data_IF_576631599006
#
_entry.id   IF_576631599006
#
_cell.length_a   1.000
_cell.length_b   1.000
_cell.length_c   1.000
_cell.angle_alpha   90.00
_cell.angle_beta   90.00
_cell.angle_gamma   90.00
#
_symmetry.space_group_name_H-M   'P 1'
#
loop_
_entity.id
_entity.type
_entity.pdbx_description
1 polymer ?
#
# COMPACT_ATOMS: atom_id res chain seq x y z
N UNK A 1 23.26 -0.15 -28.25
CA UNK A 1 23.82 -0.56 -26.82
C UNK A 1 22.59 -1.24 -25.67
N UNK A 2 23.00 -2.23 -25.19
CA UNK A 2 22.38 -3.55 -24.57
C UNK A 2 21.88 -2.36 -23.25
N UNK A 3 20.47 -2.14 -23.18
CA UNK A 3 20.13 -1.37 -21.79
C UNK A 3 20.43 -2.35 -20.46
N UNK A 4 21.18 -1.78 -19.84
CA UNK A 4 21.42 -2.53 -18.67
C UNK A 4 20.52 -2.79 -17.69
N UNK A 5 19.98 -4.22 -17.40
CA UNK A 5 18.90 -4.75 -16.99
C UNK A 5 19.08 -3.91 -15.46
N UNK A 6 17.68 -3.67 -14.68
CA UNK A 6 17.60 -2.68 -13.37
C UNK A 6 17.95 -3.91 -11.82
N UNK A 7 18.83 -3.76 -11.63
CA UNK A 7 19.66 -4.15 -10.12
C UNK A 7 18.39 -4.45 -9.06
N UNK A 8 17.97 -5.47 -8.19
CA UNK A 8 17.58 -5.61 -7.78
C UNK A 8 18.76 -5.57 -6.22
N UNK A 9 18.03 -4.58 -5.24
CA UNK A 9 18.66 -4.37 -4.21
C UNK A 9 18.36 -5.34 -2.74
N UNK A 10 16.73 -5.14 -2.71
CA UNK A 10 16.25 -5.28 -1.75
C UNK A 10 14.92 -5.74 -2.48
N UNK A 11 14.32 -7.27 -1.68
CA UNK A 11 12.88 -7.61 -1.79
C UNK A 11 11.81 -6.80 -1.07
N UNK A 12 12.45 -5.79 0.01
CA UNK A 12 11.28 -5.40 1.15
C UNK A 12 10.37 -6.17 2.03
N UNK A 13 10.84 -7.67 1.94
CA UNK A 13 9.77 -8.74 2.31
C UNK A 13 8.89 -8.32 3.79
N UNK A 14 9.59 -7.70 4.32
CA UNK A 14 8.69 -7.47 5.82
C UNK A 14 7.84 -6.63 5.73
N UNK A 15 8.52 -4.95 5.12
CA UNK A 15 7.46 -4.24 4.54
C UNK A 15 6.31 -4.79 4.24
N UNK A 16 6.72 -5.62 3.08
CA UNK A 16 5.58 -5.64 1.86
C UNK A 16 4.60 -7.00 2.97
N UNK A 17 5.20 -7.32 3.96
CA UNK A 17 4.44 -8.63 4.93
C UNK A 17 3.50 -7.26 5.70
N UNK A 18 4.09 -6.18 5.97
CA UNK A 18 3.28 -4.94 6.85
C UNK A 18 1.98 -4.92 6.11
N UNK A 19 2.35 -4.11 4.53
CA UNK A 19 1.81 -3.91 3.97
C UNK A 19 0.87 -4.63 3.28
N UNK A 20 0.92 -5.85 3.32
CA UNK A 20 -0.04 -6.83 2.72
C UNK A 20 -1.18 -6.81 3.96
N UNK A 21 -1.07 -6.81 5.32
CA UNK A 21 -1.59 -6.91 6.48
C UNK A 21 -2.42 -5.74 6.54
N UNK A 22 -1.88 -4.79 6.46
CA UNK A 22 -3.12 -3.18 6.09
C UNK A 22 -3.79 -3.82 5.23
N UNK A 23 -3.31 -3.90 4.14
CA UNK A 23 -4.91 -4.06 3.37
C UNK A 23 -5.51 -5.42 3.58
N UNK A 24 -5.09 -6.34 3.95
CA UNK A 24 -6.32 -6.85 4.70
C UNK A 24 -7.18 -6.59 5.62
N UNK A 25 -6.64 -5.94 6.71
CA UNK A 25 -7.45 -5.10 7.97
C UNK A 25 -8.66 -3.95 6.84
N UNK A 26 -7.79 -3.28 5.72
CA UNK A 26 -8.90 -2.57 4.96
C UNK A 26 -9.64 -3.15 4.09
N UNK A 27 -9.40 -4.29 4.08
CA UNK A 27 -10.94 -5.21 3.26
C UNK A 27 -11.93 -5.57 4.54
N UNK A 28 -11.35 -5.79 5.48
CA UNK A 28 -12.14 -5.93 6.59
C UNK A 28 -13.79 -4.50 6.90
N UNK A 29 -12.80 -3.59 6.89
CA UNK A 29 -13.11 -2.02 7.04
C UNK A 29 -13.89 -2.17 5.76
N UNK A 30 -13.52 -2.11 4.77
CA UNK A 30 -14.57 -1.92 3.84
C UNK A 30 -15.84 -3.35 3.47
N UNK A 31 -15.96 -4.47 4.25
CA UNK A 31 -16.59 -5.37 4.24
C UNK A 31 -17.39 -4.97 5.29
N UNK A 32 -17.37 -4.58 6.34
CA UNK A 32 -18.05 -3.81 7.68
C UNK A 32 -18.71 -2.85 7.09
N UNK A 33 -18.34 -1.79 6.07
CA UNK A 33 -19.14 -1.11 5.45
C UNK A 33 -20.21 -1.37 4.76
N UNK A 34 -19.84 -2.18 3.79
CA UNK A 34 -21.04 -2.75 2.90
C UNK A 34 -22.08 -3.58 3.51
N UNK A 35 -21.86 -3.85 4.78
CA UNK A 35 -22.64 -4.99 5.16
C UNK A 35 -23.39 -4.09 6.55
N UNK A 36 -22.89 -2.73 6.92
CA UNK A 36 -23.95 -1.75 7.70
C UNK A 36 -24.50 -0.99 6.71
N UNK A 37 -24.19 -0.76 5.39
CA UNK A 37 -25.31 -0.31 3.73
C UNK A 37 -26.17 -1.27 3.38
N UNK A 38 -26.12 -2.83 3.91
CA UNK A 38 -27.07 -3.90 3.43
C UNK A 38 -27.71 -3.92 4.45
N UNK A 39 -27.65 -3.53 6.09
CA UNK A 39 -28.59 -3.79 6.95
C UNK A 39 -29.46 -2.02 6.97
N UNK A 40 -29.23 -1.23 6.07
CA UNK A 40 -30.12 -0.07 5.97
C UNK A 40 -31.58 -0.37 5.29
N UNK A 41 -33.01 -0.33 5.95
CA UNK A 41 -34.23 -0.72 5.25
C UNK A 41 -34.66 -0.29 4.14
N UNK A 42 -35.56 -0.97 3.37
CA UNK A 42 -35.85 0.03 2.18
C UNK A 42 -34.52 -0.06 0.86
N UNK A 43 -33.60 -0.23 1.08
CA UNK A 43 -33.04 -0.10 0.39
C UNK A 43 -32.48 -1.65 -0.44
N UNK A 44 -32.19 -1.63 -1.42
CA UNK A 44 -31.36 -2.43 -2.10
C UNK A 44 -30.16 -3.38 -1.52
N UNK A 45 -29.80 -4.26 -1.32
CA UNK A 45 -28.84 -4.78 -0.63
C UNK A 45 -27.18 -4.65 -1.83
N UNK A 46 -26.16 -4.58 -1.55
CA UNK A 46 -25.06 -4.75 -2.76
C UNK A 46 -25.17 -6.39 -2.80
N UNK A 47 -25.25 -6.55 -3.52
CA UNK A 47 -25.05 -8.39 -3.82
C UNK A 47 -23.70 -8.59 -4.82
N UNK A 48 -23.24 -8.00 -5.33
CA UNK A 48 -22.47 -8.03 -6.89
C UNK A 48 -21.37 -7.67 -6.97
N UNK A 49 -20.37 -7.79 -7.26
CA UNK A 49 -19.07 -6.94 -7.43
C UNK A 49 -18.92 -5.52 -7.95
N UNK A 50 -20.33 -5.49 -8.92
CA UNK A 50 -20.01 -4.20 -9.30
C UNK A 50 -20.84 -3.22 -8.61
N UNK A 51 -21.54 -3.36 -7.86
CA UNK A 51 -22.29 -2.76 -6.71
C UNK A 51 -21.53 -1.84 -5.71
N UNK A 52 -20.92 -2.95 -5.18
CA UNK A 52 -19.07 -3.06 -4.42
C UNK A 52 -18.83 -2.29 -4.77
N UNK A 53 -18.16 -2.81 -5.75
CA UNK A 53 -17.14 -1.46 -6.32
C UNK A 53 -17.66 0.34 -6.56
N UNK A 54 -18.93 0.18 -6.72
CA UNK A 54 -19.51 1.54 -7.05
C UNK A 54 -19.64 2.58 -5.85
N UNK A 55 -20.16 1.62 -4.83
CA UNK A 55 -20.41 2.25 -3.59
C UNK A 55 -19.20 2.50 -3.01
N UNK A 56 -18.21 1.54 -2.87
CA UNK A 56 -16.68 1.73 -2.24
C UNK A 56 -16.13 3.19 -3.04
N UNK A 57 -16.41 3.71 -4.16
CA UNK A 57 -15.64 4.82 -4.88
C UNK A 57 -16.93 5.94 -4.49
N UNK A 58 -17.39 5.97 -4.37
CA UNK A 58 -18.36 7.10 -4.09
C UNK A 58 -19.62 6.84 -3.09
N UNK A 59 -18.98 6.20 -1.71
CA UNK A 59 -20.57 5.64 -0.75
C UNK A 59 -21.46 6.55 -0.69
N UNK A 60 -21.14 8.11 -0.49
CA UNK A 60 -22.19 8.84 -0.41
C UNK A 60 -22.98 8.88 -1.14
N UNK A 61 -22.18 9.47 -2.66
CA UNK A 61 -23.30 9.46 -3.80
C UNK A 61 -24.29 8.37 -3.81
N UNK A 62 -23.50 7.29 -3.87
CA UNK A 62 -24.15 6.29 -3.74
C UNK A 62 -25.53 5.57 -2.83
N UNK A 63 -25.21 6.17 -1.67
CA UNK A 63 -26.16 5.94 -0.62
C UNK A 63 -27.41 7.25 -1.16
N UNK A 64 -27.33 8.32 -1.56
CA UNK A 64 -27.92 9.16 -1.94
C UNK A 64 -28.84 8.72 -3.00
N UNK A 65 -28.20 8.01 -3.40
CA UNK A 65 -28.87 7.43 -5.01
C UNK A 65 -29.87 6.76 -5.14
N UNK A 66 -29.22 5.85 -4.08
CA UNK A 66 -30.70 4.49 -3.91
C UNK A 66 -31.29 5.22 -3.22
N UNK A 67 -31.48 6.63 -1.72
CA UNK A 67 -32.57 6.52 -1.12
C UNK A 67 -33.41 7.21 -2.35
N UNK A 68 -33.07 8.05 -3.08
CA UNK A 68 -33.80 8.43 -3.81
C UNK A 68 -34.67 7.89 -5.30
N UNK A 69 -33.38 6.89 -5.14
CA UNK A 69 -34.62 5.94 -6.59
C UNK A 69 -35.12 4.86 -5.91
N UNK A 70 -34.98 4.59 -4.78
CA UNK A 70 -35.50 3.36 -4.23
C UNK A 70 -36.81 3.45 -3.07
N UNK A 71 -36.36 4.54 -2.81
CA UNK A 71 -38.08 4.88 -2.00
C UNK A 71 -38.94 5.44 -2.39
N UNK A 72 -39.21 5.76 -3.89
CA UNK A 72 -40.48 5.78 -4.84
C UNK A 72 -40.38 7.31 -4.61
N UNK A 73 -40.12 8.11 -4.41
CA UNK A 73 -40.58 9.60 -4.16
C UNK A 73 -40.20 10.10 -5.24
N UNK A 74 -41.54 10.17 -6.57
CA UNK A 74 -41.54 11.07 -7.58
C UNK A 74 -41.73 12.80 -7.47
N UNK A 75 -40.69 13.43 -7.10
CA UNK A 75 -40.63 15.17 -7.20
C UNK A 75 -40.74 15.67 -8.38
N UNK A 76 -42.24 16.26 -8.71
CA UNK A 76 -42.71 17.15 -9.60
C UNK A 76 -42.44 18.58 -9.40
N UNK A 77 -40.94 18.90 -8.14
CA UNK A 77 -41.23 20.34 -8.11
C UNK A 77 -39.58 20.67 -8.39
N UNK A 78 -39.08 22.00 -8.70
CA UNK A 78 -37.81 22.28 -9.11
C UNK A 78 -36.85 22.30 -8.09
N UNK A 79 -37.14 21.79 -6.97
CA UNK A 79 -36.23 21.61 -5.85
C UNK A 79 -35.89 19.93 -5.11
N UNK A 80 -34.72 20.04 -5.74
CA UNK A 80 -35.07 17.73 -5.12
C UNK A 80 -34.77 18.43 -3.44
N UNK A 81 -35.40 17.51 -2.49
CA UNK A 81 -35.91 17.69 -0.93
C UNK A 81 -34.57 16.87 -0.37
N UNK A 82 -34.06 17.38 0.83
CA UNK A 82 -32.89 16.97 1.31
C UNK A 82 -32.68 15.22 1.59
N UNK A 83 -31.97 14.94 1.49
CA UNK A 83 -31.81 13.46 1.42
C UNK A 83 -31.77 12.99 3.20
N UNK A 84 -31.17 13.66 3.79
CA UNK A 84 -31.59 13.00 5.33
C UNK A 84 -32.82 13.23 6.18
N UNK A 85 -33.79 14.36 5.65
CA UNK A 85 -35.07 14.06 5.62
C UNK A 85 -35.96 13.23 5.38
N UNK A 86 -35.76 12.72 3.90
CA UNK A 86 -36.09 11.66 2.86
C UNK A 86 -35.56 10.64 4.08
N UNK A 87 -34.31 10.16 4.13
CA UNK A 87 -34.57 9.23 4.91
C UNK A 87 -34.81 8.99 5.94
N UNK A 88 -34.90 9.92 6.77
CA UNK A 88 -35.72 9.86 8.23
C UNK A 88 -37.28 10.14 8.62
N UNK A 89 -37.62 10.34 7.22
CA UNK A 89 -39.24 9.77 6.81
C UNK A 89 -39.17 8.38 6.65
N UNK A 90 -38.64 7.19 6.59
CA UNK A 90 -38.32 6.34 5.98
C UNK A 90 -37.46 5.15 7.20
N UNK A 91 -37.18 6.00 8.33
CA UNK A 91 -36.57 5.15 9.64
C UNK A 91 -35.15 5.10 9.07
N UNK A 92 -34.67 5.53 8.20
CA UNK A 92 -33.40 5.34 7.16
C UNK A 92 -32.18 5.77 8.25
N UNK A 93 -31.53 4.79 9.25
CA UNK A 93 -30.55 6.30 9.72
C UNK A 93 -29.52 6.77 8.91
N UNK A 94 -29.49 7.83 8.53
CA UNK A 94 -28.72 8.57 7.96
C UNK A 94 -27.51 9.32 8.17
N UNK A 95 -27.46 9.92 9.85
CA UNK A 95 -26.58 10.57 10.18
C UNK A 95 -25.34 8.98 10.85
N UNK A 96 -26.23 7.88 11.25
CA UNK A 96 -25.40 7.00 11.22
C UNK A 96 -24.42 6.44 10.64
N UNK A 97 -24.83 6.38 9.03
CA UNK A 97 -23.92 5.21 8.09
C UNK A 97 -23.49 6.72 7.61
N UNK A 98 -23.89 7.85 7.53
CA UNK A 98 -22.70 9.08 6.84
C UNK A 98 -21.44 9.28 8.01
N UNK A 99 -21.82 8.84 8.86
CA UNK A 99 -20.22 8.75 9.60
C UNK A 99 -19.41 7.90 9.74
N UNK A 100 -19.79 6.28 9.26
CA UNK A 100 -18.96 5.51 9.08
C UNK A 100 -18.72 5.64 7.66
N UNK A 101 -19.60 5.93 6.98
CA UNK A 101 -18.96 6.78 5.71
C UNK A 101 -17.55 7.10 6.19
N UNK A 102 -18.16 8.59 6.64
CA UNK A 102 -16.51 9.43 6.62
C UNK A 102 -15.33 8.90 8.05
N UNK A 103 -15.97 7.81 8.67
CA UNK A 103 -14.58 7.35 9.43
C UNK A 103 -13.78 6.26 8.05
N UNK A 104 -14.24 5.66 6.96
CA UNK A 104 -13.95 4.71 6.70
C UNK A 104 -13.22 5.46 5.29
N UNK A 105 -13.54 6.39 4.62
CA UNK A 105 -12.96 7.12 3.61
C UNK A 105 -11.54 6.89 3.42
N UNK A 106 -10.56 7.02 4.63
CA UNK A 106 -9.20 7.00 4.36
C UNK A 106 -8.71 5.51 4.02
N UNK A 107 -9.35 4.88 4.07
CA UNK A 107 -9.42 3.55 3.81
C UNK A 107 -9.47 3.10 2.92
N UNK A 108 -10.81 4.08 2.06
CA UNK A 108 -11.13 3.45 0.03
C UNK A 108 -10.17 3.66 -0.35
N UNK A 109 -8.71 3.05 -0.31
CA UNK A 109 -7.47 3.40 -1.64
C UNK A 109 -7.41 2.40 -2.07
N UNK A 110 -6.52 2.38 -3.43
CA UNK A 110 -6.19 1.37 -3.91
C UNK A 110 -7.28 -0.20 -4.42
N UNK A 111 -8.73 0.49 -4.92
CA UNK A 111 -9.62 -0.38 -5.10
C UNK A 111 -9.45 -1.39 -6.12
N UNK A 112 -8.57 -1.04 -6.53
CA UNK A 112 -8.16 -2.06 -8.09
C UNK A 112 -7.68 -3.62 -7.22
N UNK A 113 -7.09 -3.43 -6.39
CA UNK A 113 -6.34 -4.36 -5.57
C UNK A 113 -7.39 -5.76 -4.60
N UNK A 114 -8.40 -4.83 -4.66
CA UNK A 114 -9.56 -5.41 -3.62
C UNK A 114 -11.07 -6.51 -5.14
N UNK A 115 -11.03 -7.58 -4.35
CA UNK A 115 -12.14 -8.20 -5.45
C UNK A 115 -13.16 -8.33 -4.40
N UNK A 116 -14.22 -8.26 -4.94
CA UNK A 116 -15.87 -8.83 -3.81
C UNK A 116 -15.93 -10.09 -3.79
N UNK A 117 -15.93 -10.99 -2.98
CA UNK A 117 -16.30 -12.29 -3.05
C UNK A 117 -18.49 -12.20 -2.79
N UNK A 118 -19.15 -12.44 -3.61
CA UNK A 118 -20.40 -12.23 -3.62
C UNK A 118 -20.87 -13.64 -2.89
N UNK A 119 -20.31 -14.64 -2.68
CA UNK A 119 -20.81 -15.53 -1.52
C UNK A 119 -20.83 -15.61 -0.34
N UNK A 120 -19.15 -14.67 0.30
CA UNK A 120 -19.30 -14.27 1.68
C UNK A 120 -20.00 -13.08 1.76
N UNK A 121 -20.51 -12.22 0.46
CA UNK A 121 -20.57 -10.55 0.76
C UNK A 121 -19.08 -9.92 1.29
N UNK A 122 -18.16 -10.23 0.94
CA UNK A 122 -17.22 -9.53 1.44
C UNK A 122 -15.64 -9.12 1.00
N UNK A 123 -15.18 -8.24 0.79
CA UNK A 123 -14.17 -8.02 -0.20
C UNK A 123 -12.57 -8.52 0.72
N UNK A 124 -11.88 -8.98 -0.30
CA UNK A 124 -10.62 -10.02 0.08
C UNK A 124 -9.63 -8.92 -1.10
N UNK A 125 -8.33 -9.43 -0.53
CA UNK A 125 -7.23 -8.81 -0.86
C UNK A 125 -6.95 -9.75 -2.30
N UNK A 126 -6.57 -9.59 -3.71
CA UNK A 126 -6.56 -10.45 -4.63
C UNK A 126 -4.91 -10.61 -4.54
N UNK A 127 -4.44 -11.95 -5.00
CA UNK A 127 -3.69 -12.66 -5.67
C UNK A 127 -2.78 -11.64 -6.59
N UNK A 128 -3.61 -11.06 -7.27
CA UNK A 128 -2.69 -9.48 -8.22
C UNK A 128 -2.21 -8.69 -7.26
N UNK A 129 -3.02 -7.95 -6.29
CA UNK A 129 -3.00 -6.84 -5.36
C UNK A 129 -1.93 -7.52 -4.42
N UNK A 130 -2.12 -9.01 -3.84
CA UNK A 130 -0.66 -8.73 -3.04
C UNK A 130 0.76 -8.55 -3.83
N UNK A 131 0.81 -9.41 -5.26
CA UNK A 131 1.99 -9.16 -5.89
C UNK A 131 2.18 -7.71 -6.38
N UNK A 132 1.47 -7.04 -6.73
CA UNK A 132 1.82 -5.32 -7.01
C UNK A 132 2.19 -4.91 -5.88
N UNK A 133 1.73 -4.98 -4.28
CA UNK A 133 2.34 -5.05 -3.40
C UNK A 133 3.73 -5.24 -2.91
N UNK A 134 3.97 -6.69 -3.15
CA UNK A 134 5.08 -6.96 -3.30
C UNK A 134 6.48 -6.04 -3.78
N UNK A 135 5.82 -6.13 -5.31
CA UNK A 135 6.53 -5.46 -6.61
C UNK A 135 6.80 -3.77 -6.13
N UNK A 136 5.96 -3.14 -5.74
CA UNK A 136 6.26 -1.59 -4.61
C UNK A 136 7.01 -1.51 -3.97
N UNK A 137 6.88 -2.54 -3.32
CA UNK A 137 8.27 -2.84 -1.80
C UNK A 137 9.64 -2.70 -2.30
N UNK A 138 9.85 -3.32 -3.35
CA UNK A 138 10.91 -3.98 -4.19
C UNK A 138 12.28 -2.39 -4.36
N UNK A 139 13.11 -2.67 -3.99
CA UNK A 139 13.85 -0.97 -4.40
C UNK A 139 15.02 -2.18 -5.31
N UNK A 140 14.59 -0.80 -6.62
CA UNK A 140 15.48 -1.20 -7.87
C UNK A 140 16.52 0.11 -8.07
N UNK A 141 17.65 -0.43 -8.67
CA UNK A 141 18.70 0.64 -8.89
C UNK A 141 18.45 0.50 -10.33
N UNK A 142 18.09 1.74 -11.42
CA UNK A 142 17.54 1.61 -12.72
C UNK A 142 18.65 2.34 -13.15
N UNK A 143 19.13 3.51 -12.93
CA UNK A 143 20.04 4.06 -13.48
C UNK A 143 21.33 3.55 -13.57
N UNK A 144 21.99 2.97 -15.03
CA UNK A 144 23.58 2.63 -15.26
C UNK A 144 24.85 3.06 -14.16
N UNK A 145 24.67 4.17 -14.01
CA UNK A 145 25.81 5.10 -12.92
C UNK A 145 25.27 4.66 -11.66
N UNK A 146 24.32 4.32 -11.61
CA UNK A 146 24.25 3.42 -10.34
C UNK A 146 24.30 2.77 -9.61
N UNK A 147 24.38 1.77 -10.93
CA UNK A 147 24.67 0.49 -10.49
C UNK A 147 25.70 0.17 -10.80
N UNK A 148 26.54 0.48 -11.57
CA UNK A 148 28.13 0.44 -11.86
C UNK A 148 28.40 0.94 -10.46
N UNK A 149 28.57 1.84 -9.64
CA UNK A 149 29.04 2.52 -8.36
C UNK A 149 28.46 1.44 -7.40
N UNK A 150 27.25 1.12 -7.46
CA UNK A 150 26.90 0.18 -6.33
C UNK A 150 27.82 -1.24 -6.82
N UNK A 151 28.01 -2.28 -7.77
CA UNK A 151 28.69 -3.05 -7.69
C UNK A 151 29.98 -3.01 -7.41
N UNK A 152 30.63 -1.52 -7.69
CA UNK A 152 32.27 -1.51 -7.41
C UNK A 152 32.01 -1.06 -5.40
N UNK A 153 31.14 -0.62 -5.24
CA UNK A 153 30.98 -0.57 -3.64
C UNK A 153 31.13 -1.97 -3.00
N UNK A 154 29.71 -2.91 -3.86
CA UNK A 154 29.61 -4.20 -3.42
C UNK A 154 30.83 -5.18 -3.11
N UNK A 155 31.79 -4.84 -4.32
CA UNK A 155 33.08 -5.19 -4.05
C UNK A 155 34.03 -5.57 -3.02
N UNK A 156 33.98 -3.73 -2.47
CA UNK A 156 34.50 -3.76 -1.05
C UNK A 156 34.37 -4.63 0.04
N UNK A 157 32.63 -4.11 0.31
CA UNK A 157 31.75 -4.79 0.86
C UNK A 157 31.92 -6.19 1.03
N UNK A 158 31.85 -7.29 0.52
CA UNK A 158 32.50 -8.74 0.14
C UNK A 158 33.94 -8.81 0.70
N UNK A 159 34.27 -7.81 0.32
CA UNK A 159 36.33 -8.65 0.49
C UNK A 159 36.05 -7.77 2.04
N UNK A 160 35.33 -6.79 2.72
CA UNK A 160 35.23 -6.55 4.10
C UNK A 160 34.80 -7.28 5.02
N UNK A 161 33.40 -8.19 4.48
CA UNK A 161 32.98 -9.41 5.42
C UNK A 161 33.95 -10.53 4.94
N UNK A 162 34.21 -10.69 4.02
CA UNK A 162 35.33 -11.77 4.07
C UNK A 162 36.42 -12.10 5.43
N UNK A 163 37.36 -10.71 5.07
CA UNK A 163 38.49 -9.77 6.48
C UNK A 163 37.90 -10.07 8.01
N UNK A 164 36.64 -9.49 7.81
CA UNK A 164 35.59 -8.98 9.14
C UNK A 164 35.78 -10.84 9.86
N UNK A 165 35.47 -11.55 8.80
CA UNK A 165 34.77 -13.22 9.43
C UNK A 165 36.05 -13.87 9.79
N UNK A 166 37.57 -14.18 9.29
CA UNK A 166 38.90 -14.26 9.00
C UNK A 166 39.35 -13.68 10.34
N UNK A 167 39.20 -11.87 10.66
CA UNK A 167 39.75 -11.42 11.86
C UNK A 167 38.84 -11.49 13.30
N UNK A 168 37.63 -12.68 12.85
CA UNK A 168 36.62 -12.50 13.89
C UNK A 168 35.90 -11.40 14.66
N UNK A 169 36.31 -10.51 13.64
CA UNK A 169 35.31 -9.03 13.82
C UNK A 169 34.15 -8.94 14.33
N UNK A 170 33.26 -8.65 15.34
CA UNK A 170 32.22 -8.29 15.79
C UNK A 170 30.87 -7.41 15.54
N UNK A 171 30.24 -7.75 15.74
CA UNK A 171 28.83 -6.84 15.40
C UNK A 171 29.35 -5.27 16.07
N UNK A 172 29.85 -5.10 17.12
CA UNK A 172 29.99 -3.69 17.69
C UNK A 172 31.20 -3.36 16.37
N UNK A 173 32.07 -3.37 16.14
CA UNK A 173 32.97 -3.24 15.04
C UNK A 173 32.49 -3.23 13.97
N UNK A 174 31.73 -3.79 13.00
CA UNK A 174 30.97 -3.72 11.81
C UNK A 174 30.03 -2.71 11.60
N UNK A 175 29.49 -2.28 13.14
CA UNK A 175 28.76 -1.13 13.48
C UNK A 175 29.30 0.71 13.49
N UNK A 176 30.93 0.11 13.63
CA UNK A 176 31.54 1.50 13.47
C UNK A 176 32.02 2.09 11.74
N UNK A 177 31.50 1.05 10.99
CA UNK A 177 32.05 0.71 9.54
C UNK A 177 31.45 2.29 8.74
N UNK A 178 30.09 1.83 9.13
CA UNK A 178 29.73 3.26 8.25
C UNK A 178 30.00 4.57 8.62
N UNK A 179 30.15 4.44 10.13
CA UNK A 179 30.16 6.06 10.36
C UNK A 179 31.71 6.41 10.37
N UNK A 180 32.67 5.82 9.49
CA UNK A 180 33.94 5.81 8.55
C UNK A 180 34.00 6.31 7.32
N UNK A 181 33.52 5.51 6.98
CA UNK A 181 32.58 4.92 5.69
C UNK A 181 31.06 5.05 5.14
N UNK A 182 30.77 6.30 5.03
CA UNK A 182 29.21 6.58 4.95
C UNK A 182 28.67 5.97 3.80
N UNK A 183 29.19 5.73 2.68
CA UNK A 183 28.79 4.85 1.31
C UNK A 183 28.42 3.42 1.85
N UNK A 184 29.05 3.03 2.96
CA UNK A 184 28.90 1.56 3.27
C UNK A 184 27.30 1.62 4.49
N UNK A 185 26.96 0.54 4.54
CA UNK A 185 25.59 0.37 5.81
C UNK A 185 25.70 -1.09 6.11
N UNK A 186 25.42 -0.88 7.35
CA UNK A 186 25.64 -2.13 8.38
C UNK A 186 24.35 -3.25 8.36
N UNK A 187 23.88 -4.47 7.72
CA UNK A 187 22.00 -5.00 7.92
C UNK A 187 22.60 -5.76 8.65
N UNK A 188 21.50 -6.42 9.06
CA UNK A 188 21.47 -8.21 9.37
C UNK A 188 21.49 -8.92 7.97
N UNK A 189 22.57 -9.90 8.38
CA UNK A 189 22.82 -11.09 7.23
C UNK A 189 21.52 -12.02 6.71
N UNK A 190 21.23 -11.82 5.65
CA UNK A 190 19.91 -12.17 4.96
C UNK A 190 20.56 -13.60 5.01
N UNK A 191 20.01 -14.49 6.10
CA UNK A 191 19.93 -15.88 6.53
C UNK A 191 20.06 -16.33 8.01
N UNK A 192 20.59 -15.26 8.82
CA UNK A 192 20.46 -16.04 10.16
C UNK A 192 20.86 -14.80 11.17
N UNK A 193 21.71 -15.33 12.22
CA UNK A 193 22.42 -14.43 13.58
C UNK A 193 23.56 -13.35 12.55
N UNK A 194 23.34 -12.26 12.77
CA UNK A 194 25.06 -11.49 12.69
C UNK A 194 24.37 -10.65 11.56
N UNK A 195 25.94 -9.59 11.62
CA UNK A 195 25.68 -8.38 10.25
C UNK A 195 26.56 -8.38 9.37
N UNK A 196 26.22 -7.72 8.32
CA UNK A 196 26.95 -7.68 7.18
C UNK A 196 26.92 -6.21 6.68
N UNK A 197 28.45 -5.61 6.05
CA UNK A 197 28.43 -4.48 5.47
C UNK A 197 27.51 -4.60 3.82
N UNK A 198 26.91 -3.80 3.49
CA UNK A 198 26.69 -4.03 2.20
C UNK A 198 26.58 -1.62 1.40
N UNK A 199 26.61 -2.40 0.37
CA UNK A 199 26.44 -0.48 -0.33
C UNK A 199 25.44 0.31 0.58
N UNK A 200 25.62 1.46 0.75
CA UNK A 200 24.22 2.42 0.99
C UNK A 200 23.66 2.69 -0.45
N UNK A 201 22.65 2.51 -0.83
CA UNK A 201 21.46 2.86 -1.98
C UNK A 201 21.43 4.38 -1.67
N UNK A 202 21.13 5.12 -0.69
CA UNK A 202 20.18 6.31 -0.37
C UNK A 202 21.38 7.26 -0.23
N UNK A 203 22.87 7.12 -0.54
CA UNK A 203 24.02 7.54 -0.45
C UNK A 203 24.76 7.57 -1.99
N UNK A 204 24.76 6.38 -2.71
CA UNK A 204 24.70 6.34 -3.90
C UNK A 204 23.70 7.42 -4.92
N UNK A 205 22.87 7.06 -4.69
CA UNK A 205 21.37 7.72 -5.55
C UNK A 205 22.13 9.82 -4.92
N UNK A 206 22.32 10.07 -3.75
CA UNK A 206 22.57 11.31 -3.53
C UNK A 206 24.04 11.78 -3.74
N UNK A 207 24.94 10.68 -4.35
CA UNK A 207 25.91 11.58 -4.84
C UNK A 207 25.55 11.36 -6.20
N UNK A 208 24.98 10.48 -6.84
CA UNK A 208 25.33 10.78 -8.70
C UNK A 208 23.76 11.81 -8.61
N UNK A 209 22.94 12.42 -8.07
CA UNK A 209 22.37 13.72 -8.41
C UNK A 209 23.07 14.40 -7.82
N UNK A 210 23.49 15.13 -7.36
CA UNK A 210 24.80 15.73 -7.07
C UNK A 210 25.65 16.07 -7.96
N UNK A 211 26.50 15.25 -8.35
CA UNK A 211 27.26 14.91 -9.41
C UNK A 211 26.34 15.43 -10.86
N UNK A 212 25.20 15.12 -10.82
CA UNK A 212 24.42 15.42 -11.98
C UNK A 212 24.21 17.24 -12.49
N UNK A 213 23.90 17.54 -11.20
CA UNK A 213 23.88 18.86 -11.19
C UNK A 213 25.11 19.96 -11.10
N UNK A 214 26.31 19.22 -10.94
CA UNK A 214 27.48 20.07 -11.21
C UNK A 214 28.29 19.96 -13.05
N UNK A 215 27.40 19.16 -13.75
CA UNK A 215 27.49 19.44 -15.14
C UNK A 215 26.62 20.27 -15.71
#
# INVERSE_FOLDING_TARGET
MSKMKPLLISDGADRARQEINEHVNRARLMTELVSHYNRLPHLSEIDDAIEARDFLTSPVSYLNESIFNELGVTFNGKVKPDVAQLAALFGIPYASIFQRINTSLPHLTNLDRFGFDEGSKSLVLLPEGEEQIKESCKVYLTHEAEIELYQNIQEVCDKLNALSDLFGLGNIDLNQVPRALNFISCVGKKGGKGYELVPSVDRIKTHITKESYKS
#
